data_IF_974050861891
#
_entry.id   IF_974050861891
#
_cell.length_a   1.000
_cell.length_b   1.000
_cell.length_c   1.000
_cell.angle_alpha   90.00
_cell.angle_beta   90.00
_cell.angle_gamma   90.00
#
_symmetry.space_group_name_H-M   'P 1'
#
loop_
_entity.id
_entity.type
_entity.pdbx_description
1 polymer ?
#
# COMPACT_ATOMS: atom_id res chain seq x y z
N UNK A 1 21.91 -14.08 2.53
CA UNK A 1 21.91 -12.80 2.72
C UNK A 1 23.32 -12.53 3.25
N UNK A 2 23.94 -11.65 3.06
CA UNK A 2 24.63 -10.97 3.59
C UNK A 2 24.08 -10.36 5.07
N UNK A 3 25.24 -10.44 5.97
CA UNK A 3 24.91 -9.98 7.66
C UNK A 3 24.82 -7.87 6.90
N UNK A 4 23.85 -7.41 7.58
CA UNK A 4 23.80 -5.88 7.60
C UNK A 4 24.52 -5.33 8.49
N UNK A 5 25.21 -4.22 8.57
CA UNK A 5 26.11 -3.45 9.35
C UNK A 5 25.34 -3.47 10.38
N UNK A 6 23.69 -2.61 9.90
CA UNK A 6 23.20 -2.23 10.92
C UNK A 6 21.85 -2.49 10.96
N UNK A 7 20.95 -2.95 12.19
CA UNK A 7 19.75 -2.88 11.89
C UNK A 7 18.71 -1.97 10.83
N UNK A 8 17.78 -2.79 10.64
CA UNK A 8 17.25 -2.03 9.48
C UNK A 8 16.80 -0.57 9.84
N UNK A 9 15.86 -0.24 11.39
CA UNK A 9 15.26 0.54 11.65
C UNK A 9 16.48 1.82 11.84
N UNK A 10 17.38 1.28 11.76
CA UNK A 10 18.67 2.65 12.00
C UNK A 10 18.49 3.19 9.89
N UNK A 11 18.26 2.45 9.08
CA UNK A 11 18.66 2.86 7.97
C UNK A 11 16.80 3.53 7.63
N UNK A 12 15.88 4.03 7.92
CA UNK A 12 14.70 4.28 8.33
C UNK A 12 15.03 6.28 8.82
N UNK A 13 16.09 6.15 9.87
CA UNK A 13 16.59 7.80 10.15
C UNK A 13 17.14 7.98 8.98
N UNK A 14 18.15 6.66 8.98
CA UNK A 14 19.38 7.91 7.92
C UNK A 14 18.29 8.67 6.69
N UNK A 15 16.76 7.47 6.11
CA UNK A 15 16.62 8.05 5.05
C UNK A 15 15.62 9.09 5.29
N UNK A 16 14.88 9.46 6.33
CA UNK A 16 14.45 10.22 7.06
C UNK A 16 15.63 11.77 6.73
N UNK A 17 16.50 11.47 6.89
CA UNK A 17 17.20 12.54 7.09
C UNK A 17 17.75 13.11 5.63
N UNK A 18 18.09 12.11 5.08
CA UNK A 18 18.38 11.99 3.46
C UNK A 18 17.32 12.65 2.89
N UNK A 19 16.27 12.62 3.40
CA UNK A 19 14.88 12.95 2.75
C UNK A 19 14.40 14.18 2.86
N UNK A 20 14.33 15.12 3.90
CA UNK A 20 14.52 16.34 4.73
C UNK A 20 15.60 17.29 4.08
N UNK A 21 16.66 16.20 3.78
CA UNK A 21 17.85 17.22 3.44
C UNK A 21 17.80 17.82 2.12
N UNK A 22 16.92 16.93 1.31
CA UNK A 22 16.50 16.71 0.05
C UNK A 22 17.70 16.30 -0.92
N UNK A 23 18.69 15.44 -0.16
CA UNK A 23 19.53 14.96 -0.92
C UNK A 23 19.76 13.41 -1.24
N UNK A 24 18.66 13.30 -2.56
CA UNK A 24 18.55 12.52 -3.24
C UNK A 24 19.22 10.92 -3.80
N UNK A 25 20.89 11.79 -3.62
CA UNK A 25 21.91 10.86 -4.03
C UNK A 25 22.23 9.91 -2.93
N UNK A 26 21.96 10.74 -1.36
CA UNK A 26 22.26 10.12 -0.82
C UNK A 26 20.71 9.00 -0.21
N UNK A 27 20.13 9.75 -0.69
CA UNK A 27 18.60 8.23 -0.42
C UNK A 27 18.68 7.24 -1.15
N UNK A 28 19.34 7.70 -2.07
CA UNK A 28 19.41 6.97 -3.29
C UNK A 28 20.57 5.58 -2.98
N UNK A 29 21.78 5.92 -2.33
CA UNK A 29 22.42 5.23 -1.85
C UNK A 29 21.76 4.07 -0.68
N UNK A 30 21.21 4.72 0.20
CA UNK A 30 20.97 3.91 1.47
C UNK A 30 19.46 2.95 0.97
N UNK A 31 18.54 3.04 -0.33
CA UNK A 31 18.00 2.53 -1.01
C UNK A 31 18.57 0.97 -1.81
N UNK A 32 19.74 1.09 -1.89
CA UNK A 32 20.84 0.67 -2.63
C UNK A 32 21.53 0.09 -1.62
N UNK A 33 21.84 0.49 -0.74
CA UNK A 33 22.63 -0.23 0.45
C UNK A 33 21.70 -1.36 1.07
N UNK A 34 20.37 -1.24 1.55
CA UNK A 34 19.00 -1.90 2.36
C UNK A 34 18.38 -3.18 1.20
N UNK A 35 18.68 -3.13 -0.32
CA UNK A 35 18.14 -4.11 -0.84
C UNK A 35 18.93 -5.26 -0.94
N UNK A 36 20.50 -4.99 -0.78
CA UNK A 36 21.00 -6.00 -0.61
C UNK A 36 21.43 -7.04 1.04
N UNK A 37 20.62 -6.70 1.52
CA UNK A 37 20.96 -7.49 2.86
C UNK A 37 19.20 -7.85 3.38
N UNK A 38 18.45 -6.80 2.74
CA UNK A 38 16.83 -7.35 2.87
C UNK A 38 15.99 -7.77 1.83
N UNK A 39 15.15 -8.37 2.26
CA UNK A 39 14.00 -8.78 1.62
C UNK A 39 12.79 -7.30 1.12
N UNK A 40 12.16 -6.96 0.31
CA UNK A 40 11.80 -5.76 -0.05
C UNK A 40 10.35 -5.75 0.90
N UNK A 41 9.71 -6.79 1.36
CA UNK A 41 8.97 -6.50 2.41
C UNK A 41 9.21 -5.91 3.81
N UNK A 42 10.69 -6.35 4.09
CA UNK A 42 11.51 -6.15 5.34
C UNK A 42 11.85 -4.52 5.12
N UNK A 43 12.37 -4.16 4.05
CA UNK A 43 12.62 -2.68 3.35
C UNK A 43 11.16 -1.91 3.34
N UNK A 44 9.95 -2.15 3.02
CA UNK A 44 8.95 -1.51 3.11
C UNK A 44 8.24 -1.22 4.57
N UNK A 45 8.44 -2.46 5.07
CA UNK A 45 8.08 -1.74 6.89
C UNK A 45 9.09 -1.61 8.16
N UNK A 46 10.08 -1.49 7.57
CA UNK A 46 11.01 -1.57 8.42
C UNK A 46 11.99 -0.31 8.29
N UNK A 47 11.86 0.26 6.80
CA UNK A 47 12.76 1.19 6.39
C UNK A 47 11.74 2.49 5.86
N UNK A 48 11.02 2.12 4.73
CA UNK A 48 10.24 3.05 3.86
C UNK A 48 8.84 3.71 5.13
N UNK A 49 8.20 2.79 5.58
CA UNK A 49 6.71 3.39 6.17
C UNK A 49 7.49 4.21 7.17
N UNK A 50 8.47 3.31 8.41
CA UNK A 50 8.95 4.23 9.08
C UNK A 50 9.79 5.69 9.01
N UNK A 51 10.59 5.55 7.58
CA UNK A 51 10.96 6.91 6.79
C UNK A 51 9.63 8.43 6.80
N UNK A 52 8.82 7.60 6.38
CA UNK A 52 7.60 8.70 5.52
C UNK A 52 7.02 8.79 7.08
N UNK A 53 7.11 7.77 8.09
CA UNK A 53 6.27 8.37 9.14
C UNK A 53 6.74 9.81 10.19
N UNK A 54 8.58 9.59 10.37
CA UNK A 54 9.03 10.67 10.97
C UNK A 54 8.94 11.74 9.97
N UNK A 55 8.52 12.03 8.59
CA UNK A 55 8.68 12.82 7.60
C UNK A 55 7.29 13.37 7.88
N UNK A 56 6.08 12.43 8.38
CA UNK A 56 5.21 13.18 8.49
C UNK A 56 4.50 13.79 9.94
N UNK A 57 6.03 13.51 11.08
CA UNK A 57 5.72 13.79 12.63
C UNK A 57 6.29 14.96 12.86
N UNK A 58 7.66 15.09 11.54
CA UNK A 58 8.07 16.47 11.38
C UNK A 58 7.55 17.45 11.13
N UNK A 59 6.64 17.42 9.85
CA UNK A 59 5.31 18.16 9.02
C UNK A 59 4.59 18.82 10.78
N UNK A 60 4.12 17.25 10.52
CA UNK A 60 2.81 17.82 12.11
C UNK A 60 3.66 18.74 13.21
N UNK A 61 4.78 18.53 13.91
CA UNK A 61 5.24 19.36 14.68
C UNK A 61 5.92 21.25 14.07
N UNK A 62 5.79 20.76 12.95
CA UNK A 62 6.12 22.22 12.21
C UNK A 62 7.59 22.65 11.84
N UNK A 63 8.38 21.45 12.39
CA UNK A 63 9.89 21.08 11.96
C UNK A 63 10.60 21.39 10.46
N UNK A 64 9.41 20.55 9.55
CA UNK A 64 9.48 20.76 8.09
C UNK A 64 8.02 21.25 7.63
N UNK A 65 8.37 22.22 6.09
CA UNK A 65 7.26 22.49 5.35
C UNK A 65 6.69 21.58 4.75
N UNK A 66 5.31 21.39 4.65
CA UNK A 66 4.33 20.58 3.78
C UNK A 66 4.90 20.31 2.07
N UNK A 67 5.99 21.45 1.54
CA UNK A 67 6.69 21.26 0.27
C UNK A 67 7.81 20.00 0.46
N UNK A 68 8.46 19.94 1.57
CA UNK A 68 8.92 19.43 1.91
C UNK A 68 8.96 17.48 2.56
N UNK A 69 7.64 17.29 3.05
CA UNK A 69 6.89 16.33 3.25
C UNK A 69 6.22 15.93 1.84
N UNK A 70 5.96 16.93 0.94
CA UNK A 70 5.36 16.25 -0.46
C UNK A 70 6.45 15.98 -1.36
N UNK A 71 7.89 16.68 -1.58
CA UNK A 71 8.91 16.10 -2.04
C UNK A 71 9.08 14.65 -1.33
N UNK A 72 9.49 13.91 -0.50
CA UNK A 72 9.48 13.09 0.12
C UNK A 72 8.86 12.16 -0.41
N UNK A 73 7.32 11.94 -0.20
CA UNK A 73 6.45 11.08 -0.53
C UNK A 73 6.94 11.06 -1.86
N UNK A 74 6.79 12.04 -2.77
CA UNK A 74 6.83 11.99 -4.78
C UNK A 74 8.02 11.27 -5.22
N UNK A 75 9.33 11.49 -4.04
CA UNK A 75 10.25 10.53 -4.18
C UNK A 75 10.58 9.28 -4.20
N UNK A 76 9.86 8.70 -2.68
CA UNK A 76 9.44 7.31 -2.11
C UNK A 76 8.74 7.52 -3.74
N UNK A 77 7.10 7.32 -3.74
CA UNK A 77 6.13 6.80 -5.10
C UNK A 77 7.30 6.70 -6.49
N UNK A 78 8.17 7.75 -6.67
CA UNK A 78 8.31 7.64 -7.69
C UNK A 78 9.49 5.92 -7.45
N UNK A 79 10.18 5.73 -6.72
CA UNK A 79 10.64 4.79 -6.35
C UNK A 79 10.12 3.24 -6.69
N UNK A 80 8.92 3.55 -5.59
CA UNK A 80 8.00 1.58 -5.96
C UNK A 80 7.24 1.88 -7.54
N UNK A 81 6.99 3.11 -7.94
CA UNK A 81 6.44 2.94 -9.09
C UNK A 81 7.70 2.42 -9.95
N UNK A 82 8.65 2.39 -9.93
CA UNK A 82 10.33 2.11 -10.83
C UNK A 82 10.26 0.78 -10.59
N UNK A 83 10.26 0.16 -9.09
CA UNK A 83 9.93 -0.77 -8.85
C UNK A 83 9.08 -1.71 -9.50
N UNK A 84 8.11 -1.35 -9.29
CA UNK A 84 6.76 -2.06 -10.22
C UNK A 84 6.67 -2.32 -11.46
N UNK A 85 7.21 -1.36 -12.26
CA UNK A 85 7.76 -1.13 -13.72
C UNK A 85 8.56 -2.41 -14.00
N UNK A 86 9.33 -2.85 -13.45
CA UNK A 86 10.98 -3.46 -13.56
C UNK A 86 10.25 -4.87 -12.94
N UNK A 87 9.13 -5.16 -12.50
CA UNK A 87 8.41 -6.32 -12.15
C UNK A 87 8.04 -6.85 -13.44
N UNK A 88 8.09 -8.16 -13.68
CA UNK A 88 7.50 -9.00 -14.36
C UNK A 88 6.10 -9.34 -14.64
N UNK A 89 5.01 -9.12 -15.75
CA UNK A 89 3.74 -8.45 -15.55
C UNK A 89 2.92 -10.01 -15.70
N UNK A 90 2.39 -10.36 -15.03
CA UNK A 90 1.81 -11.47 -14.66
C UNK A 90 0.29 -11.46 -15.66
N UNK A 91 -0.54 -11.81 -16.36
CA UNK A 91 -1.49 -11.63 -17.48
C UNK A 91 -2.68 -12.88 -16.75
N UNK A 92 -1.87 -13.91 -16.48
CA UNK A 92 -3.09 -15.18 -15.93
C UNK A 92 -3.28 -15.44 -14.85
N UNK A 93 -4.17 -16.02 -14.64
CA UNK A 93 -4.95 -16.17 -13.13
C UNK A 93 -6.10 -15.04 -12.41
N UNK A 94 -5.99 -14.97 -10.99
CA UNK A 94 -6.85 -14.30 -10.17
C UNK A 94 -6.52 -12.61 -10.57
N UNK A 95 -7.30 -11.99 -11.46
CA UNK A 95 -6.95 -10.14 -11.18
C UNK A 95 -7.11 -9.35 -9.70
N UNK A 96 -6.06 -8.87 -9.40
CA UNK A 96 -6.41 -7.97 -7.90
C UNK A 96 -6.11 -6.64 -8.60
N UNK A 97 -6.89 -5.98 -8.43
CA UNK A 97 -7.05 -4.67 -7.89
C UNK A 97 -6.35 -3.85 -6.96
N UNK A 98 -5.52 -2.99 -6.87
CA UNK A 98 -5.20 -1.96 -5.58
C UNK A 98 -4.99 -0.93 -5.81
N UNK A 99 -5.77 -0.54 -4.84
CA UNK A 99 -5.69 1.31 -4.61
C UNK A 99 -6.29 1.86 -3.55
N UNK A 100 -7.04 2.98 -3.40
CA UNK A 100 -7.00 3.37 -2.12
C UNK A 100 -8.83 3.96 -2.37
N UNK A 101 -9.40 3.72 -0.80
CA UNK A 101 -10.90 4.29 -1.11
C UNK A 101 -10.98 5.85 -1.11
N UNK A 102 -12.40 6.18 -1.57
CA UNK A 102 -13.13 7.58 -2.01
C UNK A 102 -12.23 8.65 -0.88
N UNK A 103 -11.92 9.51 -1.70
CA UNK A 103 -11.25 10.78 -0.71
C UNK A 103 -9.87 10.52 0.00
N UNK A 104 -9.10 9.12 -0.20
CA UNK A 104 -7.86 8.72 0.51
C UNK A 104 -7.28 9.03 -0.37
N UNK A 105 -6.17 9.83 0.18
CA UNK A 105 -4.99 9.96 -0.77
C UNK A 105 -3.58 9.45 -0.61
N UNK A 106 -3.69 9.18 0.92
CA UNK A 106 -2.88 8.56 1.43
C UNK A 106 -1.87 6.72 0.50
N UNK A 107 -1.57 7.09 -0.47
CA UNK A 107 -1.87 5.84 -1.31
C UNK A 107 -0.61 5.14 -0.93
N UNK A 108 0.86 5.45 -0.49
CA UNK A 108 2.33 5.09 -0.72
C UNK A 108 2.15 3.61 -0.05
N UNK A 109 1.12 3.07 0.60
CA UNK A 109 0.88 2.06 1.38
C UNK A 109 0.26 0.53 0.18
N UNK A 110 -0.60 1.81 0.09
CA UNK A 110 -1.34 0.84 -1.29
C UNK A 110 -0.19 0.09 -2.38
N UNK A 111 0.41 1.32 -2.68
CA UNK A 111 1.21 0.69 -3.73
C UNK A 111 2.74 -0.07 -3.45
N UNK A 112 3.08 -0.27 -2.40
CA UNK A 112 3.90 -1.17 -1.19
C UNK A 112 3.84 -2.47 -1.68
N UNK A 113 1.81 -2.60 -1.25
CA UNK A 113 1.30 -3.89 -1.30
C UNK A 113 1.03 -4.28 -2.60
N UNK A 114 0.65 -3.34 -3.52
CA UNK A 114 0.85 -3.81 -4.91
C UNK A 114 2.28 -4.50 -5.57
N UNK A 115 3.26 -3.87 -5.14
CA UNK A 115 4.54 -3.85 -5.54
C UNK A 115 4.92 -5.60 -5.21
N UNK A 116 4.47 -5.52 -3.98
CA UNK A 116 4.91 -7.11 -3.12
C UNK A 116 3.83 -7.89 -4.26
N UNK A 117 2.75 -7.49 -3.97
CA UNK A 117 1.69 -8.67 -4.81
C UNK A 117 2.15 -9.16 -6.35
N UNK A 118 2.99 -8.49 -6.81
CA UNK A 118 3.39 -8.40 -8.44
C UNK A 118 4.70 -8.81 -7.99
N UNK A 119 5.67 -8.67 -6.83
CA UNK A 119 6.78 -9.64 -7.31
C UNK A 119 6.65 -11.26 -6.86
N UNK A 120 5.44 -11.53 -6.03
CA UNK A 120 4.85 -12.93 -5.59
C UNK A 120 4.19 -13.50 -6.87
N UNK A 121 4.11 -12.47 -8.18
CA UNK A 121 3.73 -13.66 -9.13
C UNK A 121 2.38 -13.32 -9.38
N UNK A 122 1.29 -12.17 -8.60
CA UNK A 122 -0.12 -12.00 -8.94
C UNK A 122 0.07 -11.18 -10.25
N UNK A 123 -1.60 -11.66 -10.67
CA UNK A 123 -2.01 -10.84 -11.91
C UNK A 123 -2.39 -9.80 -11.29
N UNK A 124 -2.30 -8.30 -11.26
CA UNK A 124 -2.38 -6.90 -10.24
C UNK A 124 -2.38 -5.83 -10.97
N UNK A 125 -3.68 -4.93 -10.59
CA UNK A 125 -4.08 -3.58 -11.65
C UNK A 125 -3.52 -2.89 -10.09
N UNK A 126 -2.29 -1.60 -10.19
CA UNK A 126 -2.61 -0.51 -9.32
C UNK A 126 -3.54 0.49 -9.26
N UNK A 127 -4.37 0.97 -9.13
CA UNK A 127 -5.37 2.43 -9.41
C UNK A 127 -5.40 3.20 -9.21
N UNK A 128 -3.98 3.65 -8.03
CA UNK A 128 -3.99 4.73 -7.43
C UNK A 128 -4.90 4.91 -6.45
N UNK A 129 -4.65 6.22 -5.86
CA UNK A 129 -5.44 7.56 -4.38
C UNK A 129 -6.99 7.48 -5.19
N UNK A 130 -8.15 7.99 -4.24
CA UNK A 130 -9.42 8.62 -4.31
C UNK A 130 -10.11 7.34 -5.95
N UNK A 131 -10.96 6.01 -5.24
CA UNK A 131 -11.17 5.80 -6.34
C UNK A 131 -12.82 6.00 -5.55
N UNK A 132 -13.44 6.58 -6.50
CA UNK A 132 -15.04 6.46 -6.28
C UNK A 132 -15.87 5.28 -6.13
N UNK A 133 -16.65 4.49 -5.57
CA UNK A 133 -17.09 3.16 -5.35
C UNK A 133 -17.94 3.19 -6.51
N UNK A 134 -18.65 3.51 -6.97
CA UNK A 134 -19.62 3.35 -8.28
C UNK A 134 -18.96 3.28 -9.21
N UNK A 135 -17.63 3.97 -9.56
CA UNK A 135 -16.71 4.22 -11.02
C UNK A 135 -15.89 2.45 -10.66
N UNK A 136 -15.86 1.84 -9.12
CA UNK A 136 -15.18 0.69 -9.10
C UNK A 136 -16.26 -0.37 -9.61
N UNK A 137 -17.30 -0.01 -9.20
CA UNK A 137 -18.43 -1.05 -9.84
C UNK A 137 -18.60 -1.32 -11.03
N UNK A 138 -18.46 -0.23 -11.61
CA UNK A 138 -18.61 -0.32 -13.83
C UNK A 138 -17.19 -0.84 -14.01
N UNK A 139 -15.92 -0.39 -13.45
CA UNK A 139 -14.62 -0.93 -13.94
C UNK A 139 -14.91 -2.34 -13.79
N UNK A 140 -15.01 -2.92 -11.97
CA UNK A 140 -15.25 -4.32 -11.92
C UNK A 140 -15.88 -5.05 -13.04
N UNK A 141 -17.12 -4.92 -13.22
CA UNK A 141 -18.02 -5.21 -14.11
C UNK A 141 -17.27 -5.61 -15.51
N UNK A 142 -16.02 -4.90 -15.88
CA UNK A 142 -15.60 -4.95 -17.32
C UNK A 142 -14.62 -6.02 -17.51
N UNK A 143 -13.84 -5.66 -15.99
CA UNK A 143 -12.11 -6.24 -16.14
C UNK A 143 -12.40 -7.65 -15.51
N UNK A 144 -13.22 -7.72 -14.53
CA UNK A 144 -13.89 -8.86 -13.97
C UNK A 144 -12.94 -9.67 -12.67
N UNK A 145 -12.26 -8.66 -11.82
CA UNK A 145 -11.50 -9.20 -10.83
C UNK A 145 -11.97 -10.08 -9.99
N UNK A 146 -11.03 -10.82 -9.23
CA UNK A 146 -11.33 -11.77 -8.14
C UNK A 146 -11.55 -10.88 -6.78
N UNK A 147 -10.40 -10.10 -6.54
CA UNK A 147 -10.63 -9.43 -5.21
C UNK A 147 -10.08 -7.78 -5.61
N UNK A 148 -10.65 -7.13 -4.93
CA UNK A 148 -10.32 -5.92 -4.94
C UNK A 148 -9.60 -5.33 -3.38
N UNK A 149 -8.24 -4.44 -3.28
CA UNK A 149 -7.57 -4.11 -2.10
C UNK A 149 -7.52 -2.87 -1.94
N UNK A 150 -8.07 -2.35 -0.66
CA UNK A 150 -8.56 -0.68 -0.72
C UNK A 150 -7.89 -0.19 0.65
N UNK A 151 -6.74 0.45 0.62
CA UNK A 151 -6.29 1.57 1.50
C UNK A 151 -7.29 2.40 2.30
N UNK A 152 -7.73 2.21 3.71
CA UNK A 152 -8.88 3.07 4.25
C UNK A 152 -8.34 3.51 5.20
N UNK A 153 -7.93 4.66 5.42
CA UNK A 153 -6.82 5.47 6.31
C UNK A 153 -7.59 5.85 7.25
N UNK A 154 -8.85 6.65 6.98
CA UNK A 154 -9.42 7.64 7.34
C UNK A 154 -11.59 7.33 7.71
N UNK A 155 -12.24 7.70 8.60
CA UNK A 155 -13.80 7.32 9.09
C UNK A 155 -14.45 7.57 7.92
N UNK A 156 -13.91 9.47 6.87
CA UNK A 156 -14.74 9.82 5.86
C UNK A 156 -14.79 8.49 4.61
N UNK A 157 -13.69 7.83 4.90
CA UNK A 157 -13.49 6.77 3.68
C UNK A 157 -14.06 5.76 3.63
N UNK A 158 -13.62 5.38 5.29
CA UNK A 158 -14.86 4.17 5.43
C UNK A 158 -16.25 4.34 5.60
N UNK A 159 -16.79 5.50 5.39
CA UNK A 159 -18.30 5.41 5.74
C UNK A 159 -18.99 6.22 4.39
N UNK A 160 -17.83 6.57 3.16
CA UNK A 160 -18.32 6.63 1.96
C UNK A 160 -18.33 4.98 1.37
N UNK A 161 -17.81 3.99 2.02
CA UNK A 161 -17.39 2.15 1.12
C UNK A 161 -18.55 1.60 1.84
N UNK A 162 -19.64 2.30 2.49
CA UNK A 162 -20.35 1.49 3.49
C UNK A 162 -21.23 1.09 2.09
N UNK A 163 -21.75 -0.48 2.05
CA UNK A 163 -22.56 -0.99 1.50
C UNK A 163 -21.78 -1.13 0.30
N UNK A 164 -20.49 -1.16 -0.35
CA UNK A 164 -19.77 -1.12 -1.12
C UNK A 164 -19.34 -2.96 -1.58
N UNK A 165 -19.30 -3.66 -0.45
CA UNK A 165 -19.00 -4.75 -0.31
C UNK A 165 -20.22 -5.44 -0.87
N UNK A 166 -21.37 -5.54 -0.43
CA UNK A 166 -22.83 -6.04 -0.91
C UNK A 166 -22.94 -5.68 -2.18
N UNK A 167 -22.08 -4.65 -2.67
CA UNK A 167 -22.72 -4.24 -4.32
C UNK A 167 -22.02 -4.96 -5.45
N UNK A 168 -20.57 -4.89 -4.81
CA UNK A 168 -19.76 -5.90 -5.46
C UNK A 168 -20.31 -7.66 -5.62
N UNK A 169 -21.19 -8.22 -4.27
CA UNK A 169 -21.59 -9.50 -4.85
C UNK A 169 -22.87 -9.32 -5.52
N UNK A 170 -23.38 -8.25 -6.46
CA UNK A 170 -24.32 -7.97 -7.66
C UNK A 170 -23.62 -7.89 -9.11
N UNK A 171 -22.30 -7.63 -8.73
CA UNK A 171 -21.24 -7.60 -9.99
C UNK A 171 -20.79 -8.94 -10.28
N UNK A 172 -21.16 -8.90 -12.01
CA UNK A 172 -20.45 -10.22 -12.54
C UNK A 172 -18.73 -10.70 -12.38
N UNK A 173 -19.13 -11.70 -11.59
CA UNK A 173 -17.83 -12.26 -11.16
C UNK A 173 -17.55 -12.09 -9.68
N UNK A 174 -18.39 -11.34 -9.34
CA UNK A 174 -18.49 -10.97 -7.90
C UNK A 174 -17.54 -10.66 -7.11
N UNK A 175 -16.55 -9.74 -7.18
CA UNK A 175 -15.14 -9.83 -6.76
C UNK A 175 -15.48 -9.79 -5.03
N UNK A 176 -14.29 -10.13 -4.29
CA UNK A 176 -14.17 -9.69 -3.45
C UNK A 176 -13.57 -8.56 -2.82
N UNK A 177 -14.11 -8.05 -1.51
CA UNK A 177 -13.59 -6.48 -1.05
C UNK A 177 -12.36 -7.28 0.22
N UNK A 178 -11.20 -6.75 -0.30
CA UNK A 178 -11.09 -6.76 0.99
C UNK A 178 -9.68 -5.27 1.57
N UNK A 179 -9.89 -5.22 2.76
CA UNK A 179 -9.18 -3.47 2.93
C UNK A 179 -7.99 -3.45 4.18
N UNK A 180 -7.51 -2.56 4.38
CA UNK A 180 -6.27 -2.08 5.13
C UNK A 180 -6.31 -0.79 5.64
N UNK A 181 -5.80 -0.66 6.49
CA UNK A 181 -5.92 1.28 6.89
C UNK A 181 -5.34 1.59 8.69
N UNK A 182 -4.73 2.37 9.09
CA UNK A 182 -5.20 2.72 10.16
C UNK A 182 -6.26 2.53 10.64
N UNK A 183 -7.34 3.05 10.04
CA UNK A 183 -8.45 3.56 10.80
C UNK A 183 -9.35 2.30 11.62
N UNK A 184 -8.95 1.12 10.99
CA UNK A 184 -9.44 0.07 11.47
C UNK A 184 -8.98 -0.94 12.22
N UNK A 185 -7.57 -0.89 12.57
CA UNK A 185 -6.64 -1.09 13.41
C UNK A 185 -7.29 -1.49 14.97
N UNK A 186 -8.38 -0.37 15.43
CA UNK A 186 -8.85 -0.99 16.95
C UNK A 186 -10.21 -0.21 16.73
N UNK A 187 -10.84 -0.53 15.30
CA UNK A 187 -11.94 -0.35 15.47
C UNK A 187 -12.34 -1.42 14.83
N UNK A 188 -13.12 -2.35 15.71
CA UNK A 188 -13.64 -3.68 15.08
C UNK A 188 -15.48 -3.40 14.68
N UNK A 189 -16.00 -2.63 15.34
CA UNK A 189 -17.33 -2.21 14.86
C UNK A 189 -17.51 -1.87 13.18
N UNK A 190 -16.12 -0.59 13.04
CA UNK A 190 -16.32 -0.21 12.06
C UNK A 190 -15.71 -1.28 10.68
N UNK A 191 -14.76 -2.38 10.84
CA UNK A 191 -15.21 -3.13 10.63
C UNK A 191 -16.09 -4.38 10.11
N UNK A 192 -17.00 -4.73 11.27
CA UNK A 192 -18.25 -5.30 10.79
C UNK A 192 -19.42 -4.30 9.97
N UNK A 193 -18.90 -3.51 10.04
CA UNK A 193 -20.21 -2.30 9.51
C UNK A 193 -19.76 -1.87 8.25
N UNK A 194 -18.33 -2.04 7.78
CA UNK A 194 -17.80 -1.99 6.48
C UNK A 194 -17.65 -3.06 5.73
N UNK A 195 -17.82 -4.35 6.31
CA UNK A 195 -17.86 -5.68 5.90
C UNK A 195 -16.81 -6.10 4.77
N UNK A 196 -16.84 -7.05 4.17
CA UNK A 196 -15.75 -7.39 3.36
C UNK A 196 -14.32 -8.20 4.29
N UNK A 197 -13.01 -8.36 3.95
CA UNK A 197 -12.12 -8.93 4.72
C UNK A 197 -10.92 -7.63 4.79
N UNK A 198 -10.79 -7.76 6.32
CA UNK A 198 -9.37 -7.23 6.93
C UNK A 198 -8.34 -7.49 7.01
N UNK A 199 -7.51 -7.50 6.25
CA UNK A 199 -6.32 -7.86 5.65
C UNK A 199 -5.34 -7.82 6.88
N UNK A 200 -4.95 -6.99 7.76
CA UNK A 200 -4.43 -7.12 9.24
C UNK A 200 -3.72 -5.61 9.31
N UNK A 201 -2.65 -5.74 10.07
CA UNK A 201 -2.13 -4.29 10.19
C UNK A 201 -0.68 -3.88 10.21
N UNK A 202 -0.10 -5.42 9.11
CA UNK A 202 1.15 -5.17 8.53
C UNK A 202 0.87 -5.81 7.34
N UNK A 203 1.88 -5.22 6.38
CA UNK A 203 1.88 -5.51 4.81
C UNK A 203 2.10 -7.10 4.91
N UNK A 204 3.18 -7.78 6.46
CA UNK A 204 3.17 -9.09 6.14
C UNK A 204 1.84 -9.76 6.91
N UNK A 205 0.93 -9.50 6.87
CA UNK A 205 -0.36 -9.92 7.48
C UNK A 205 -1.33 -9.76 6.45
N UNK A 206 -1.19 -8.82 5.92
CA UNK A 206 -2.11 -8.71 4.27
C UNK A 206 -1.23 -9.84 3.44
N UNK A 207 -0.32 -9.90 3.24
CA UNK A 207 0.44 -10.57 2.38
C UNK A 207 -0.11 -12.25 2.29
N UNK A 208 0.03 -12.87 3.67
CA UNK A 208 -0.32 -14.14 4.03
C UNK A 208 -2.03 -14.27 4.05
N UNK A 209 -2.87 -13.50 3.93
CA UNK A 209 -4.08 -13.30 4.21
C UNK A 209 -4.45 -13.60 2.60
N UNK A 210 -4.14 -12.77 1.81
CA UNK A 210 -4.31 -12.39 0.19
C UNK A 210 -3.32 -14.39 -0.24
N UNK A 211 -2.38 -14.50 -0.03
CA UNK A 211 -2.42 -16.05 -0.23
C UNK A 211 -3.48 -16.91 0.11
N UNK A 212 -4.03 -17.20 1.37
CA UNK A 212 -5.00 -17.87 1.99
C UNK A 212 -6.55 -17.66 1.18
N UNK A 213 -6.59 -16.05 0.71
CA UNK A 213 -8.21 -16.41 -0.10
C UNK A 213 -7.55 -17.09 -1.58
N UNK A 214 -6.81 -16.64 -2.36
CA UNK A 214 -6.21 -16.74 -3.56
C UNK A 214 -6.08 -18.43 -3.33
N UNK A 215 -6.01 -19.57 -3.00
CA UNK A 215 -5.88 -20.63 -2.68
C UNK A 215 -7.13 -21.23 -2.63
N UNK A 216 -8.32 -20.37 -2.12
CA UNK A 216 -9.48 -20.75 -1.90
C UNK A 216 -11.02 -20.60 -3.42
N UNK A 217 -9.79 -20.07 -4.10
CA UNK A 217 -10.27 -19.46 -5.60
C UNK A 217 -9.64 -19.80 -6.77
#
# INVERSE_FOLDING_TARGET
KLKPPRPARDYAEMLFGALIAHNESRANAILEEVKKYFDLITVFQEVIAPSLELVGEAWYNGEIRIATEHMASSYIKGKLLNIMQNLPVVKEGALILVGCGPEENHELAALMFAVLLRQEGYFVEYLGPDLPTDDLLDYSAIVRPKLIVLSVNQENTADLMKGFAADLANVRGKPRLAYAGRYFENNEQARKDLGGIYLGKSLAEAMEKIKQLIMLV
#
